data_IF_303398918032
#
_entry.id   IF_303398918032
#
_cell.length_a   1.000
_cell.length_b   1.000
_cell.length_c   1.000
_cell.angle_alpha   90.00
_cell.angle_beta   90.00
_cell.angle_gamma   90.00
#
_symmetry.space_group_name_H-M   'P 1'
#
loop_
_entity.id
_entity.type
_entity.pdbx_description
1 polymer ?
#
# COMPACT_ATOMS: atom_id res chain seq x y z
N UNK A 1 -26.89 3.17 30.11
CA UNK A 1 -25.59 2.39 30.24
C UNK A 1 -24.53 3.11 30.18
N UNK A 2 -23.61 3.61 30.78
CA UNK A 2 -22.58 4.73 30.51
C UNK A 2 -21.44 4.34 29.52
N UNK A 3 -21.21 5.16 28.95
CA UNK A 3 -20.19 4.91 27.48
C UNK A 3 -18.89 5.85 27.18
N UNK A 4 -17.92 5.08 27.86
CA UNK A 4 -16.51 5.81 28.22
C UNK A 4 -15.65 4.23 27.81
N UNK A 5 -15.65 4.03 26.94
CA UNK A 5 -14.78 2.66 26.51
C UNK A 5 -13.66 3.65 25.41
N UNK A 6 -12.27 3.69 25.65
CA UNK A 6 -11.26 3.91 25.55
C UNK A 6 -11.16 2.73 24.60
N UNK A 7 -10.88 3.42 22.79
CA UNK A 7 -10.79 3.13 21.74
C UNK A 7 -9.25 3.53 21.23
N UNK A 8 -8.88 2.83 20.25
CA UNK A 8 -7.74 2.99 19.73
C UNK A 8 -7.99 4.14 18.81
N UNK A 9 -6.62 4.79 18.57
CA UNK A 9 -6.21 6.38 18.54
C UNK A 9 -6.84 7.41 19.43
N UNK A 10 -7.88 6.99 20.17
CA UNK A 10 -7.28 8.10 21.66
C UNK A 10 -6.30 8.70 22.06
N UNK A 11 -6.05 9.66 22.13
CA UNK A 11 -5.44 10.70 22.98
C UNK A 11 -5.41 10.28 24.64
N UNK A 12 -4.39 10.38 25.24
CA UNK A 12 -4.40 10.23 26.79
C UNK A 12 -3.51 10.62 27.38
N UNK A 13 -3.41 11.03 28.69
CA UNK A 13 -2.55 11.47 29.99
C UNK A 13 -2.11 10.49 30.28
N UNK A 14 -0.66 10.19 30.90
CA UNK A 14 -0.53 8.75 31.55
C UNK A 14 0.32 9.20 32.86
N UNK A 15 0.06 9.03 34.09
CA UNK A 15 1.02 9.54 35.02
C UNK A 15 1.78 8.11 35.56
N UNK A 16 3.09 8.82 35.78
CA UNK A 16 4.09 7.79 36.23
C UNK A 16 5.00 8.83 37.14
N UNK A 17 5.42 7.83 38.56
CA UNK A 17 6.24 8.45 39.65
C UNK A 17 7.58 7.69 39.12
N UNK A 18 8.49 8.94 39.14
CA UNK A 18 9.45 9.05 38.49
C UNK A 18 10.32 10.38 39.49
N UNK A 19 10.97 9.45 40.48
CA UNK A 19 12.02 9.75 41.39
C UNK A 19 11.48 10.92 42.52
N UNK A 20 10.02 10.05 42.74
CA UNK A 20 9.47 10.40 44.22
C UNK A 20 8.52 11.76 43.24
N UNK A 21 8.39 12.01 42.10
CA UNK A 21 7.62 13.53 41.44
C UNK A 21 6.43 12.29 40.47
N UNK A 22 5.37 12.94 40.86
CA UNK A 22 4.58 12.35 39.02
C UNK A 22 4.17 13.12 38.46
N UNK A 23 5.07 12.59 36.77
CA UNK A 23 5.30 12.63 35.68
C UNK A 23 4.23 12.27 34.98
N UNK A 24 3.32 13.40 34.22
CA UNK A 24 2.56 13.09 33.79
C UNK A 24 3.06 12.97 31.91
N UNK A 25 2.67 12.25 31.06
CA UNK A 25 2.95 12.10 29.95
C UNK A 25 1.36 11.80 28.49
N UNK A 26 1.65 12.45 27.33
CA UNK A 26 1.18 12.17 26.73
C UNK A 26 1.07 11.12 25.46
N UNK A 27 -0.22 10.72 25.37
CA UNK A 27 0.23 9.10 25.09
C UNK A 27 -0.89 8.63 23.88
N UNK A 28 -0.61 8.09 22.51
CA UNK A 28 -2.16 7.60 21.65
C UNK A 28 -2.16 5.74 22.11
N UNK A 29 -3.69 5.59 21.94
CA UNK A 29 -3.75 4.09 22.12
C UNK A 29 -3.63 3.69 21.14
N UNK A 30 -2.90 2.66 20.98
CA UNK A 30 -2.62 1.88 19.20
C UNK A 30 -2.84 0.71 19.22
N UNK A 31 -3.35 0.09 20.17
CA UNK A 31 -4.05 -1.41 20.45
C UNK A 31 -4.24 -1.57 21.62
N UNK A 32 -5.84 -2.51 21.70
CA UNK A 32 -6.41 -2.94 23.08
C UNK A 32 -6.24 -4.21 23.11
N UNK A 33 -6.03 -5.16 24.05
CA UNK A 33 -6.12 -6.33 24.01
C UNK A 33 -7.20 -6.79 25.75
N UNK A 34 -8.03 -7.64 25.72
CA UNK A 34 -9.01 -8.13 26.65
C UNK A 34 -8.24 -9.50 27.30
N UNK A 35 -7.43 -9.17 28.44
CA UNK A 35 -6.78 -10.52 29.44
C UNK A 35 -8.04 -10.92 30.30
N UNK A 36 -7.98 -11.82 30.56
CA UNK A 36 -9.21 -12.76 31.29
C UNK A 36 -9.47 -11.65 33.07
N UNK A 37 -8.74 -10.94 33.63
CA UNK A 37 -9.10 -9.95 34.38
C UNK A 37 -9.36 -8.41 34.29
N UNK A 38 -8.50 -7.54 33.04
CA UNK A 38 -8.96 -6.35 33.01
C UNK A 38 -8.03 -6.15 31.55
N UNK A 39 -9.29 -4.70 30.69
CA UNK A 39 -8.84 -4.55 29.18
C UNK A 39 -7.00 -4.05 29.74
N UNK A 40 -6.70 -4.02 28.83
CA UNK A 40 -4.95 -3.62 28.26
C UNK A 40 -4.72 -2.86 27.23
N UNK A 41 -4.04 -1.39 27.38
CA UNK A 41 -4.17 -0.55 26.30
C UNK A 41 -2.37 -0.55 26.07
N UNK A 42 -1.86 -0.53 24.16
CA UNK A 42 -0.97 -0.55 23.90
C UNK A 42 -0.47 0.44 23.99
N UNK A 43 0.44 1.81 24.55
CA UNK A 43 0.56 3.24 24.49
C UNK A 43 1.74 3.70 23.77
N UNK A 44 1.39 4.41 22.51
CA UNK A 44 2.70 5.16 22.08
C UNK A 44 2.97 6.67 22.52
N UNK A 45 3.92 6.82 23.12
CA UNK A 45 4.41 8.14 24.10
C UNK A 45 4.74 9.01 22.72
N UNK A 46 3.57 10.59 22.26
CA UNK A 46 4.05 11.20 21.94
C UNK A 46 5.37 11.97 21.89
N UNK A 47 6.22 11.97 21.17
CA UNK A 47 7.61 12.35 21.11
C UNK A 47 8.48 11.92 21.41
N UNK A 48 8.36 10.66 22.14
CA UNK A 48 9.17 9.50 22.80
C UNK A 48 9.31 8.85 22.01
N UNK A 49 11.04 7.70 21.87
CA UNK A 49 11.48 6.48 20.94
C UNK A 49 10.22 5.42 21.44
N UNK A 50 9.96 4.41 20.40
CA UNK A 50 8.56 3.59 20.40
C UNK A 50 9.52 2.48 21.39
N UNK A 51 10.93 2.26 21.88
CA UNK A 51 10.91 1.40 22.82
C UNK A 51 10.68 1.56 24.03
N UNK A 52 10.02 2.43 24.06
CA UNK A 52 9.41 2.95 25.41
C UNK A 52 7.91 2.78 25.24
N UNK A 53 7.10 1.93 24.49
CA UNK A 53 5.76 2.25 24.19
C UNK A 53 5.44 0.59 24.98
N UNK A 54 4.44 0.59 25.71
CA UNK A 54 4.08 -0.35 26.95
C UNK A 54 2.53 -0.80 26.99
N UNK A 55 2.44 -1.75 26.95
CA UNK A 55 1.07 -2.55 27.55
C UNK A 55 0.20 -1.54 29.22
N UNK A 56 -0.42 -1.04 29.27
CA UNK A 56 -0.70 -0.33 30.54
C UNK A 56 -2.28 -0.60 30.68
N UNK A 57 -2.25 -1.18 31.87
CA UNK A 57 -4.38 -1.19 32.52
C UNK A 57 -4.80 0.70 32.96
N UNK A 58 -6.23 0.13 32.61
CA UNK A 58 -6.72 1.42 32.37
C UNK A 58 -6.51 2.41 33.53
N UNK A 59 -5.94 2.35 35.03
CA UNK A 59 -5.71 2.34 36.17
C UNK A 59 -4.51 3.62 35.66
N UNK A 60 -3.80 3.32 34.93
CA UNK A 60 -2.55 4.21 34.58
C UNK A 60 -2.87 5.63 34.01
N UNK A 61 -4.36 5.69 32.95
CA UNK A 61 -4.79 6.68 32.22
C UNK A 61 -5.68 7.51 33.00
N UNK A 62 -5.59 8.44 32.81
CA UNK A 62 -6.57 9.78 33.17
C UNK A 62 -7.87 10.01 32.59
N UNK A 63 -8.55 9.30 32.46
CA UNK A 63 -10.13 9.24 32.26
C UNK A 63 -10.53 10.70 32.09
N UNK A 64 -9.80 11.45 32.83
CA UNK A 64 -10.59 12.86 32.63
C UNK A 64 -9.65 14.19 31.35
N UNK A 65 -8.60 13.47 30.81
CA UNK A 65 -7.96 13.75 29.85
C UNK A 65 -7.95 13.06 27.99
N UNK A 66 -9.03 12.62 28.54
CA UNK A 66 -9.26 11.55 27.21
C UNK A 66 -9.74 12.53 25.95
N UNK A 67 -9.08 12.41 25.18
CA UNK A 67 -9.67 13.19 23.47
C UNK A 67 -9.87 12.16 22.58
N UNK A 68 -11.13 11.48 22.60
CA UNK A 68 -11.45 10.98 21.55
C UNK A 68 -11.30 11.26 19.80
N UNK A 69 -11.20 10.70 19.29
CA UNK A 69 -10.67 10.54 17.98
C UNK A 69 -11.95 11.42 17.01
N UNK A 70 -11.44 12.63 16.61
CA UNK A 70 -13.00 13.59 16.28
C UNK A 70 -13.17 12.64 14.69
N UNK A 71 -14.35 12.47 14.90
CA UNK A 71 -15.22 12.18 13.70
C UNK A 71 -15.23 13.25 12.62
N UNK A 72 -14.55 13.27 10.74
CA UNK A 72 -14.68 14.38 10.85
C UNK A 72 -16.68 14.24 9.83
N UNK A 73 -17.07 15.19 10.27
CA UNK A 73 -18.42 15.56 10.06
C UNK A 73 -18.54 15.33 8.59
N UNK A 74 -18.87 13.90 7.46
CA UNK A 74 -18.96 14.16 6.13
C UNK A 74 -20.83 15.44 5.91
N UNK A 75 -20.22 16.48 5.54
CA UNK A 75 -21.89 16.20 5.06
C UNK A 75 -22.66 15.57 3.91
N UNK A 76 -23.98 15.38 4.19
CA UNK A 76 -24.66 14.18 4.12
C UNK A 76 -25.02 14.42 2.73
N UNK A 77 -25.33 13.73 1.61
CA UNK A 77 -26.04 13.97 0.71
C UNK A 77 -27.16 11.68 1.34
N UNK A 78 -28.36 11.90 0.99
CA UNK A 78 -29.17 11.27 1.91
C UNK A 78 -29.17 10.49 0.64
N UNK A 79 -28.78 9.16 0.66
CA UNK A 79 -28.76 7.59 0.15
C UNK A 79 -27.71 6.79 0.59
N UNK A 80 -28.09 6.58 1.82
CA UNK A 80 -27.10 5.59 3.07
C UNK A 80 -27.90 4.10 2.48
N UNK A 81 -26.98 3.21 1.79
CA UNK A 81 -27.17 1.89 2.40
C UNK A 81 -25.96 1.57 3.58
N UNK A 82 -25.96 0.95 4.62
CA UNK A 82 -24.31 0.83 5.27
C UNK A 82 -23.68 -0.39 4.55
N UNK A 83 -22.84 -0.54 4.66
CA UNK A 83 -21.56 -0.87 3.78
C UNK A 83 -20.59 -0.92 5.12
N UNK A 84 -20.37 -2.17 5.45
CA UNK A 84 -19.23 -2.71 6.36
C UNK A 84 -17.89 -2.47 6.09
N UNK A 85 -17.17 -2.38 6.85
CA UNK A 85 -15.32 -1.82 6.43
C UNK A 85 -15.11 -2.79 5.26
N UNK A 86 -15.87 -4.14 5.65
CA UNK A 86 -15.05 -5.17 4.21
C UNK A 86 -15.79 -4.88 3.23
N UNK A 87 -16.85 -4.80 3.02
CA UNK A 87 -17.98 -4.00 2.21
C UNK A 87 -17.70 -2.65 1.52
N UNK A 88 -16.31 -2.39 1.77
CA UNK A 88 -16.03 -0.83 1.34
C UNK A 88 -14.56 -1.32 0.31
N UNK A 89 -14.34 -2.36 0.78
CA UNK A 89 -13.38 -3.35 -0.47
C UNK A 89 -14.04 -4.05 -1.81
N UNK A 90 -15.46 -4.36 -1.27
CA UNK A 90 -16.33 -4.84 -2.18
C UNK A 90 -16.50 -3.78 -3.86
N UNK A 91 -16.55 -2.37 -3.02
CA UNK A 91 -16.64 -1.47 -4.31
C UNK A 91 -15.61 -0.90 -4.88
N UNK A 92 -15.26 -1.06 -6.18
CA UNK A 92 -13.57 -0.27 -6.79
C UNK A 92 -13.74 1.77 -6.23
N UNK A 93 -12.87 1.37 -5.99
CA UNK A 93 -12.51 2.73 -5.86
C UNK A 93 -12.08 3.63 -7.11
N UNK A 94 -11.20 2.99 -7.92
CA UNK A 94 -11.03 3.52 -9.43
C UNK A 94 -11.58 2.71 -10.09
N UNK A 95 -12.58 3.31 -10.93
CA UNK A 95 -12.92 2.57 -11.91
C UNK A 95 -12.43 2.02 -13.53
N UNK A 96 -11.45 2.95 -13.65
CA UNK A 96 -10.22 2.77 -14.84
C UNK A 96 -9.15 3.63 -14.52
N UNK A 97 -7.84 2.81 -15.31
CA UNK A 97 -6.35 3.52 -15.23
C UNK A 97 -6.30 3.63 -16.88
N UNK A 98 -5.56 4.75 -17.03
CA UNK A 98 -5.29 5.06 -18.52
C UNK A 98 -3.18 4.23 -18.26
N UNK A 99 -2.74 3.79 -19.20
CA UNK A 99 -1.06 3.46 -19.24
C UNK A 99 -0.76 3.40 -20.74
N UNK A 100 -0.14 4.43 -20.78
CA UNK A 100 0.65 4.26 -22.23
C UNK A 100 -0.50 4.49 -22.76
N UNK A 101 -1.20 3.77 -24.20
CA UNK A 101 -1.71 3.95 -25.07
C UNK A 101 -3.28 3.20 -24.62
N UNK A 102 -2.94 2.51 -23.34
CA UNK A 102 -4.07 2.04 -22.78
C UNK A 102 -5.14 2.59 -21.80
N UNK A 103 -6.55 2.32 -21.87
CA UNK A 103 -7.44 2.33 -20.90
C UNK A 103 -8.38 1.27 -20.71
N UNK A 104 -7.95 0.82 -19.27
CA UNK A 104 -8.16 -0.54 -18.50
C UNK A 104 -9.16 -0.24 -17.45
N UNK A 105 -10.25 -1.15 -17.42
CA UNK A 105 -11.27 -1.36 -16.17
C UNK A 105 -10.57 -1.50 -15.41
N UNK A 106 -10.49 -0.99 -13.90
CA UNK A 106 -10.34 -2.09 -12.87
C UNK A 106 -11.73 -3.39 -12.57
N UNK A 107 -10.62 -4.10 -11.78
CA UNK A 107 -11.82 -5.30 -11.13
C UNK A 107 -12.03 -5.08 -9.68
N UNK A 108 -11.17 -4.38 -9.18
CA UNK A 108 -11.09 -4.57 -7.81
C UNK A 108 -10.78 -3.60 -7.22
N UNK A 109 -11.01 -3.00 -5.92
CA UNK A 109 -10.58 -2.02 -4.80
C UNK A 109 -8.93 -2.44 -4.76
N UNK A 110 -8.65 -1.37 -5.24
CA UNK A 110 -7.09 -1.28 -4.55
C UNK A 110 -7.00 0.21 -3.78
N UNK A 111 -5.87 -0.12 -3.04
CA UNK A 111 -5.73 1.14 -1.61
C UNK A 111 -5.12 2.27 -1.88
N UNK A 112 -5.55 2.83 -3.42
CA UNK A 112 -4.96 4.41 -3.64
C UNK A 112 -5.18 5.23 -2.79
N UNK A 113 -4.15 6.50 -2.68
CA UNK A 113 -4.57 7.59 -1.82
C UNK A 113 -6.38 8.24 -1.91
N UNK A 114 -6.87 8.70 -0.75
CA UNK A 114 -8.50 9.00 -0.69
C UNK A 114 -8.82 10.18 -2.06
N UNK A 115 -7.90 10.72 -2.24
CA UNK A 115 -7.71 11.84 -3.00
C UNK A 115 -7.84 11.69 -4.48
N UNK A 116 -8.16 10.36 -4.90
CA UNK A 116 -7.65 9.85 -6.40
C UNK A 116 -9.37 10.28 -7.02
N UNK A 117 -9.25 10.11 -8.43
CA UNK A 117 -10.26 9.97 -9.45
C UNK A 117 -10.44 8.65 -10.11
N UNK A 118 -11.95 8.79 -10.12
CA UNK A 118 -12.04 7.63 -10.13
C UNK A 118 -11.96 6.49 -12.00
N UNK A 119 -11.20 7.63 -12.51
CA UNK A 119 -10.15 7.65 -13.53
C UNK A 119 -8.87 8.17 -13.17
N UNK A 120 -8.06 7.10 -13.60
CA UNK A 120 -6.27 7.60 -13.10
C UNK A 120 -5.18 7.73 -14.59
N UNK A 121 -4.01 8.37 -14.45
CA UNK A 121 -3.17 8.28 -14.94
C UNK A 121 -2.25 7.70 -14.56
N UNK A 122 -1.63 6.48 -15.01
CA UNK A 122 -0.19 6.06 -15.03
C UNK A 122 1.06 5.73 -15.83
N UNK A 123 2.13 6.38 -15.27
CA UNK A 123 3.29 6.58 -16.20
C UNK A 123 3.63 5.02 -16.54
N UNK A 124 4.00 4.40 -17.33
CA UNK A 124 4.01 3.98 -17.95
C UNK A 124 5.33 2.81 -17.48
N UNK A 125 6.81 4.08 -17.23
CA UNK A 125 7.78 3.78 -16.66
C UNK A 125 8.20 3.28 -15.02
N UNK A 126 7.18 4.80 -14.27
CA UNK A 126 7.97 4.38 -12.77
C UNK A 126 6.91 4.12 -12.40
N UNK A 127 5.07 3.29 -12.59
CA UNK A 127 4.35 3.43 -12.10
C UNK A 127 3.97 4.33 -11.40
N UNK A 128 4.02 5.43 -11.27
CA UNK A 128 3.07 6.94 -10.49
C UNK A 128 1.68 6.61 -11.48
N UNK A 129 1.70 7.56 -10.09
CA UNK A 129 -0.45 7.75 -10.74
C UNK A 129 -0.47 9.15 -10.26
N UNK A 130 -1.41 9.82 -11.64
CA UNK A 130 -1.91 11.43 -11.25
C UNK A 130 -3.28 11.26 -11.53
N UNK A 131 -3.72 12.08 -11.39
CA UNK A 131 -5.50 12.67 -11.61
C UNK A 131 -5.29 13.10 -12.95
N UNK A 132 -4.55 13.73 -13.61
CA UNK A 132 -5.00 14.11 -14.93
C UNK A 132 -3.53 13.52 -16.23
N UNK A 133 -3.81 14.14 -17.03
CA UNK A 133 -2.76 13.72 -18.12
C UNK A 133 -1.69 14.95 -18.39
N UNK A 134 -2.27 15.85 -17.97
CA UNK A 134 -1.28 17.20 -17.98
C UNK A 134 0.23 16.98 -16.56
N UNK A 135 -0.59 16.79 -15.34
CA UNK A 135 0.34 15.96 -14.30
C UNK A 135 1.07 15.46 -15.18
N UNK A 136 0.81 13.92 -15.49
CA UNK A 136 2.01 13.00 -16.42
C UNK A 136 2.97 13.91 -17.33
N UNK A 137 2.40 14.61 -18.24
CA UNK A 137 3.20 15.18 -18.83
C UNK A 137 4.58 16.46 -18.38
N UNK A 138 3.40 16.43 -17.26
CA UNK A 138 4.64 17.46 -16.06
C UNK A 138 5.58 16.39 -15.76
N UNK A 139 5.34 15.12 -15.45
CA UNK A 139 6.59 14.08 -14.67
C UNK A 139 7.22 14.11 -15.69
N UNK A 140 6.65 13.68 -17.18
CA UNK A 140 8.18 12.78 -18.15
C UNK A 140 8.79 14.48 -18.13
N UNK A 141 9.01 15.44 -18.24
CA UNK A 141 10.09 16.59 -18.34
C UNK A 141 11.18 16.16 -16.89
N UNK A 142 10.46 15.02 -15.98
CA UNK A 142 11.55 14.46 -14.45
C UNK A 142 11.83 13.10 -14.57
N UNK A 143 10.92 12.42 -15.16
CA UNK A 143 11.34 11.27 -15.22
C UNK A 143 12.30 10.47 -15.86
N UNK A 144 12.97 9.89 -14.58
CA UNK A 144 14.24 9.27 -14.95
C UNK A 144 14.44 7.90 -15.69
N UNK A 145 12.89 7.15 -15.38
CA UNK A 145 13.10 6.01 -15.97
C UNK A 145 12.74 5.71 -16.87
N UNK A 146 12.97 4.43 -17.87
CA UNK A 146 12.72 4.08 -18.83
C UNK A 146 12.74 2.26 -19.29
N UNK A 147 12.55 1.96 -17.91
CA UNK A 147 12.79 0.97 -17.42
C UNK A 147 12.42 0.70 -15.96
N UNK A 148 12.25 -0.73 -15.55
CA UNK A 148 12.11 -0.79 -13.85
C UNK A 148 13.78 -0.92 -13.36
N UNK A 149 13.46 0.03 -12.43
CA UNK A 149 15.10 0.16 -11.90
C UNK A 149 16.08 -0.90 -10.93
N UNK A 150 15.35 -2.24 -11.26
CA UNK A 150 16.67 -3.31 -10.72
C UNK A 150 17.11 -3.76 -11.82
N UNK A 151 17.59 -4.81 -11.87
CA UNK A 151 18.70 -5.19 -12.26
C UNK A 151 18.06 -6.35 -13.09
N UNK A 152 18.80 -5.89 -14.76
CA UNK A 152 18.20 -7.31 -15.31
C UNK A 152 18.90 -8.52 -15.54
N UNK A 153 17.89 -9.51 -15.48
CA UNK A 153 18.29 -10.26 -15.22
C UNK A 153 18.13 -11.58 -16.57
N UNK A 154 17.24 -11.45 -17.45
CA UNK A 154 17.24 -11.93 -18.61
C UNK A 154 16.68 -10.79 -19.98
N UNK A 155 17.02 -11.27 -21.03
CA UNK A 155 16.51 -10.96 -22.34
C UNK A 155 16.89 -11.49 -23.80
N UNK A 156 15.66 -11.64 -23.95
CA UNK A 156 16.01 -12.62 -25.14
C UNK A 156 14.97 -12.07 -26.51
N UNK A 157 14.56 -12.00 -27.86
CA UNK A 157 14.00 -12.03 -28.55
C UNK A 157 12.53 -10.85 -28.13
N UNK A 158 12.75 -9.44 -27.31
CA UNK A 158 11.94 -8.76 -27.34
C UNK A 158 11.34 -8.79 -25.86
N UNK A 159 12.21 -9.34 -24.62
CA UNK A 159 10.98 -9.82 -23.48
C UNK A 159 12.48 -9.94 -22.83
N UNK A 160 12.13 -9.21 -21.47
CA UNK A 160 13.14 -8.84 -20.35
C UNK A 160 12.59 -9.04 -19.01
N UNK A 161 13.48 -9.67 -18.15
CA UNK A 161 13.17 -9.09 -16.91
C UNK A 161 14.07 -8.75 -16.03
N UNK A 162 13.42 -8.27 -14.85
CA UNK A 162 13.86 -7.17 -14.00
C UNK A 162 14.05 -7.95 -12.89
N UNK A 163 15.13 -7.80 -11.71
CA UNK A 163 14.43 -8.20 -10.43
C UNK A 163 15.06 -7.33 -9.53
N UNK A 164 13.74 -6.72 -8.81
CA UNK A 164 13.46 -5.53 -7.78
C UNK A 164 13.56 -5.71 -6.48
N UNK A 165 14.36 -5.56 -5.88
CA UNK A 165 14.64 -5.63 -4.23
C UNK A 165 12.79 -4.59 -4.21
N UNK A 166 12.29 -5.16 -2.76
CA UNK A 166 10.99 -4.24 -2.36
C UNK A 166 11.56 -3.43 -1.21
N UNK A 167 12.94 -3.39 -0.86
CA UNK A 167 13.36 -2.40 0.18
C UNK A 167 14.24 -1.33 -0.65
N UNK A 168 14.61 -1.85 -1.88
CA UNK A 168 16.09 -1.02 -2.00
C UNK A 168 15.02 -0.09 -3.20
N UNK A 169 14.01 -0.30 -4.39
CA UNK A 169 12.97 -0.04 -5.16
C UNK A 169 12.01 0.12 -4.44
N UNK A 170 11.33 0.84 -2.98
CA UNK A 170 10.51 0.43 -2.56
C UNK A 170 9.20 1.35 -3.25
N UNK A 171 9.56 2.61 -3.58
CA UNK A 171 8.53 3.16 -4.65
C UNK A 171 8.32 2.72 -5.86
N UNK A 172 8.79 1.83 -5.83
CA UNK A 172 8.86 1.32 -7.69
C UNK A 172 7.10 0.10 -7.44
N UNK A 173 8.03 -0.86 -6.57
CA UNK A 173 7.21 -1.89 -5.61
C UNK A 173 5.88 -1.58 -5.25
N UNK A 174 5.51 -1.06 -4.43
CA UNK A 174 4.19 -0.23 -3.84
C UNK A 174 3.58 -0.12 -5.01
N UNK A 175 4.13 0.97 -5.57
CA UNK A 175 3.03 1.34 -7.05
C UNK A 175 2.53 0.56 -8.12
N UNK A 176 3.47 -0.71 -8.26
CA UNK A 176 3.50 -2.09 -8.71
C UNK A 176 2.06 -2.47 -7.72
N UNK A 177 2.35 -2.79 -6.84
CA UNK A 177 1.21 -3.58 -5.83
C UNK A 177 0.02 -2.56 -6.05
N UNK A 178 0.54 -1.62 -5.93
CA UNK A 178 -1.24 -0.86 -5.70
C UNK A 178 -1.72 -1.44 -7.26
N UNK A 179 -1.21 -0.80 -8.66
CA UNK A 179 -1.90 -1.60 -10.20
C UNK A 179 -2.29 -2.95 -9.91
N UNK A 180 -1.50 -3.72 -9.09
CA UNK A 180 -1.94 -5.29 -9.32
C UNK A 180 -2.91 -5.50 -8.28
N UNK A 181 -3.06 -4.86 -7.30
CA UNK A 181 -4.24 -4.78 -6.38
C UNK A 181 -5.93 -4.25 -7.38
N UNK A 182 -5.69 -3.70 -8.29
CA UNK A 182 -6.98 -3.83 -9.09
C UNK A 182 -7.21 -4.79 -10.05
N UNK A 183 -6.14 -5.54 -9.72
CA UNK A 183 -6.51 -6.69 -11.18
C UNK A 183 -6.49 -8.16 -9.66
N UNK A 184 -6.38 -8.06 -8.62
CA UNK A 184 -5.80 -9.21 -8.18
C UNK A 184 -7.06 -9.15 -6.37
N UNK A 185 -7.99 -9.94 -6.58
CA UNK A 185 -8.99 -9.96 -5.28
C UNK A 185 -8.18 -10.24 -3.74
N UNK A 186 -7.50 -11.40 -3.82
CA UNK A 186 -6.84 -11.82 -2.63
C UNK A 186 -5.01 -11.18 -2.14
N UNK A 187 -4.91 -10.07 -2.79
CA UNK A 187 -3.71 -9.48 -2.56
C UNK A 187 -3.84 -9.11 -1.17
N UNK A 188 -3.07 -8.93 -0.31
CA UNK A 188 -3.27 -9.15 1.15
C UNK A 188 -1.85 -7.89 1.53
N UNK A 189 -1.17 -8.48 1.05
CA UNK A 189 0.00 -7.15 1.01
C UNK A 189 0.53 -6.62 0.27
N UNK A 190 0.56 -5.20 0.35
CA UNK A 190 0.55 -4.02 -0.74
C UNK A 190 1.58 -2.94 -0.27
N UNK A 191 1.65 -2.36 1.16
CA UNK A 191 2.21 -1.62 2.16
C UNK A 191 4.06 -2.64 2.25
N UNK A 192 3.48 -3.74 2.82
CA UNK A 192 5.19 -4.33 3.75
C UNK A 192 5.48 -5.42 2.12
N UNK A 193 5.87 -4.59 1.75
CA UNK A 193 6.85 -4.76 0.18
C UNK A 193 8.28 -5.22 0.23
N UNK A 194 8.45 -4.92 1.66
CA UNK A 194 10.12 -5.11 1.90
C UNK A 194 10.76 -6.55 1.97
N UNK A 195 9.34 -7.64 2.50
CA UNK A 195 9.71 -9.29 2.62
C UNK A 195 9.95 -9.66 0.91
N UNK A 196 9.52 -9.01 0.08
CA UNK A 196 9.16 -9.30 -1.25
C UNK A 196 10.37 -8.85 -2.60
N UNK A 197 10.92 -10.18 -3.37
CA UNK A 197 11.55 -9.73 -4.15
C UNK A 197 10.30 -9.53 -5.53
N UNK A 198 10.51 -8.92 -6.45
CA UNK A 198 9.66 -8.68 -7.80
C UNK A 198 10.50 -9.08 -9.37
N UNK A 199 9.94 -9.87 -9.78
CA UNK A 199 10.13 -10.03 -10.77
C UNK A 199 9.57 -9.19 -12.39
N UNK A 200 9.45 -8.53 -12.95
CA UNK A 200 8.69 -7.09 -13.70
C UNK A 200 9.85 -8.16 -14.99
N UNK A 201 8.77 -8.56 -15.77
CA UNK A 201 8.14 -8.40 -17.29
C UNK A 201 7.80 -7.75 -18.09
N UNK A 202 9.04 -7.19 -19.28
CA UNK A 202 9.08 -5.89 -19.95
C UNK A 202 8.95 -6.72 -21.23
N UNK A 203 8.62 -5.96 -22.38
CA UNK A 203 8.84 -5.91 -23.83
C UNK A 203 9.13 -4.62 -24.14
N UNK A 204 10.45 -4.96 -25.44
CA UNK A 204 10.80 -3.95 -25.80
C UNK A 204 11.06 -4.45 -27.49
N UNK A 205 11.19 -3.22 -28.28
CA UNK A 205 12.09 -3.25 -29.84
C UNK A 205 13.27 -3.72 -29.75
N UNK A 206 13.81 -4.71 -30.27
CA UNK A 206 15.34 -5.21 -30.48
C UNK A 206 15.36 -4.42 -31.39
N UNK A 207 15.12 -3.66 -32.16
CA UNK A 207 15.57 -2.51 -33.73
C UNK A 207 15.65 -1.39 -32.75
N UNK A 208 15.45 -0.81 -31.69
CA UNK A 208 16.11 0.36 -31.14
C UNK A 208 17.36 0.26 -30.27
N UNK A 209 18.28 1.91 -30.95
CA UNK A 209 19.43 1.84 -30.34
C UNK A 209 19.21 1.64 -28.54
N UNK A 210 20.12 0.48 -27.86
CA UNK A 210 20.44 0.93 -26.67
C UNK A 210 20.17 1.57 -25.78
N UNK A 211 20.56 2.86 -26.03
CA UNK A 211 20.52 4.33 -25.29
C UNK A 211 19.13 4.50 -25.50
N UNK A 212 18.11 4.35 -26.65
CA UNK A 212 17.01 4.55 -26.56
C UNK A 212 16.23 3.29 -26.52
N UNK A 213 15.99 2.76 -25.82
CA UNK A 213 16.05 1.79 -25.87
C UNK A 213 14.91 1.69 -24.71
N UNK A 214 13.63 1.66 -24.55
CA UNK A 214 12.50 1.74 -23.74
C UNK A 214 11.64 0.39 -23.51
N UNK A 215 11.29 0.24 -22.08
CA UNK A 215 10.78 -0.86 -21.65
C UNK A 215 9.56 -0.84 -21.24
N UNK A 216 8.53 -1.93 -21.86
CA UNK A 216 7.10 -1.47 -21.39
C UNK A 216 6.63 -3.07 -20.80
N UNK A 217 6.27 -2.51 -19.62
CA UNK A 217 5.81 -3.66 -17.90
C UNK A 217 4.17 -4.35 -19.01
N UNK A 218 4.80 -5.86 -18.86
CA UNK A 218 3.84 -6.75 -19.49
C UNK A 218 3.09 -7.34 -18.32
N UNK A 219 3.72 -7.70 -17.29
CA UNK A 219 3.65 -8.30 -15.85
C UNK A 219 4.45 -8.46 -14.98
N UNK A 220 4.37 -9.23 -13.78
CA UNK A 220 5.42 -9.67 -12.71
C UNK A 220 4.56 -11.04 -11.79
N UNK A 221 5.57 -11.04 -11.77
CA UNK A 221 5.54 -12.10 -10.16
C UNK A 221 6.10 -11.82 -9.06
N UNK A 222 5.98 -11.99 -7.74
CA UNK A 222 6.46 -11.38 -6.70
C UNK A 222 7.25 -12.68 -5.73
N UNK A 223 7.83 -12.89 -5.29
CA UNK A 223 8.60 -13.98 -4.42
C UNK A 223 8.82 -13.47 -3.06
N UNK A 224 8.43 -14.52 -1.78
CA UNK A 224 9.40 -14.11 -0.35
C UNK A 224 10.29 -14.25 -0.46
N UNK A 225 11.50 -12.87 0.12
CA UNK A 225 12.84 -13.86 0.24
C UNK A 225 13.20 -14.78 1.17
N UNK A 226 12.39 -15.08 1.83
CA UNK A 226 12.16 -16.13 3.16
C UNK A 226 10.35 -16.85 3.24
N UNK A 227 10.54 -17.74 2.30
CA UNK A 227 9.65 -18.11 2.64
C UNK A 227 9.44 -19.56 3.29
N UNK A 228 8.58 -18.93 4.59
CA UNK A 228 8.20 -20.46 5.36
C UNK A 228 7.49 -21.86 5.30
N UNK A 229 6.66 -21.61 4.19
CA UNK A 229 6.09 -22.72 3.10
C UNK A 229 7.22 -23.11 1.97
N UNK A 230 7.42 -22.80 1.58
CA UNK A 230 8.80 -22.72 0.50
C UNK A 230 7.80 -22.36 -0.97
N UNK A 231 7.21 -21.23 -0.93
CA UNK A 231 6.46 -20.63 -1.94
C UNK A 231 7.33 -20.54 -3.09
N UNK A 232 7.32 -20.40 -4.23
CA UNK A 232 8.08 -19.54 -5.44
C UNK A 232 7.68 -18.41 -5.97
N UNK A 233 5.85 -18.93 -5.70
CA UNK A 233 5.16 -17.23 -6.11
C UNK A 233 4.12 -17.23 -5.24
N UNK A 234 4.11 -15.45 -4.53
CA UNK A 234 3.37 -14.97 -3.96
C UNK A 234 2.12 -14.10 -4.06
N UNK A 235 2.45 -13.64 -5.67
CA UNK A 235 1.66 -13.23 -6.07
C UNK A 235 2.16 -13.07 -7.90
N UNK A 236 1.39 -13.84 -9.13
CA UNK A 236 1.43 -13.35 -10.30
C UNK A 236 0.13 -12.11 -10.91
N UNK A 237 0.79 -11.87 -12.02
CA UNK A 237 -0.34 -10.66 -12.97
C UNK A 237 0.47 -10.53 -14.53
N UNK A 238 -0.48 -10.79 -15.42
CA UNK A 238 -0.52 -9.99 -16.38
C UNK A 238 -1.39 -9.27 -16.88
N UNK A 239 -1.29 -7.91 -17.01
CA UNK A 239 -1.92 -6.58 -16.85
C UNK A 239 -3.48 -7.11 -18.39
N UNK A 240 -3.97 -6.38 -18.44
CA UNK A 240 -5.19 -6.90 -18.63
C UNK A 240 -5.43 -7.21 -20.22
N UNK A 241 -4.72 -6.07 -20.79
CA UNK A 241 -4.47 -5.37 -22.55
C UNK A 241 -3.40 -6.00 -22.82
N UNK A 242 -2.48 -6.96 -22.08
CA UNK A 242 -1.38 -8.14 -22.34
C UNK A 242 -2.21 -9.44 -22.43
N UNK A 243 -3.10 -10.19 -21.63
CA UNK A 243 -3.66 -11.16 -21.48
C UNK A 243 -4.09 -11.75 -22.80
N UNK A 244 -3.86 -13.22 -22.94
CA UNK A 244 -4.04 -14.23 -23.66
C UNK A 244 -3.57 -13.93 -25.25
N UNK A 245 -2.08 -13.48 -24.72
CA UNK A 245 -1.13 -13.36 -25.42
C UNK A 245 0.09 -14.32 -25.28
N UNK A 246 0.02 -15.66 -24.56
CA UNK A 246 0.80 -16.31 -24.15
C UNK A 246 1.81 -16.19 -22.89
N UNK A 247 2.30 -14.78 -22.54
CA UNK A 247 2.76 -14.34 -21.80
C UNK A 247 2.60 -14.75 -20.14
N UNK A 248 1.27 -15.38 -19.56
CA UNK A 248 1.19 -16.02 -18.65
C UNK A 248 1.84 -17.56 -18.57
N UNK A 249 2.55 -17.58 -19.52
CA UNK A 249 3.28 -19.17 -19.70
C UNK A 249 4.37 -18.90 -19.46
N UNK A 250 5.27 -17.77 -19.56
CA UNK A 250 6.35 -17.31 -19.13
C UNK A 250 6.68 -16.74 -18.00
N UNK A 251 5.49 -16.09 -17.27
CA UNK A 251 5.71 -15.67 -15.53
C UNK A 251 5.72 -16.83 -14.69
N UNK A 252 5.08 -18.38 -15.50
CA UNK A 252 5.01 -19.56 -14.22
C UNK A 252 6.01 -20.41 -14.82
#
# INVERSE_FOLDING_TARGET
MDGSELIVGCKVSVSSMQNGVVVTKQAEIVAIRNTEETPEYYLHYNGFNKRLDQWVTQDRIDMSSVEFPKKKKQKEDPKNKNIAAEDIYRVKNIDTIEIGEYSVDSWYFSPYPKKMNKTIIICEYCLYYFNTKEELASHFATCVHKRPPGKQIYRKAGISFFELDGIVHSNYCRNLSLLSKLFLDHKTLFYDIDVFLFYVMCIYNPSDPEEAREYKIVGYFSKEKESQHGYNIACLLVLPHYQRKGYGKILN
#
